data_IF_895088800133
#
_entry.id   IF_895088800133
#
_cell.length_a   1.000
_cell.length_b   1.000
_cell.length_c   1.000
_cell.angle_alpha   90.00
_cell.angle_beta   90.00
_cell.angle_gamma   90.00
#
_symmetry.space_group_name_H-M   'P 1'
#
loop_
_entity.id
_entity.type
_entity.pdbx_description
1 polymer ?
#
# COMPACT_ATOMS: atom_id res chain seq x y z
N UNK A 1 93.39 -21.71 -9.09
CA UNK A 1 93.03 -19.99 -8.96
C UNK A 1 92.30 -19.70 -10.09
N UNK A 2 91.06 -18.91 -9.61
CA UNK A 2 89.68 -18.30 -10.51
C UNK A 2 90.18 -17.91 -12.28
N UNK A 3 88.88 -17.64 -13.23
CA UNK A 3 87.56 -17.50 -12.71
C UNK A 3 86.80 -17.91 -14.19
N UNK A 4 85.61 -16.78 -13.71
CA UNK A 4 84.93 -16.67 -14.44
C UNK A 4 83.85 -17.19 -15.80
N UNK A 5 83.07 -17.67 -15.45
CA UNK A 5 81.68 -17.80 -16.45
C UNK A 5 79.92 -17.15 -15.80
N UNK A 6 80.75 -15.98 -14.96
CA UNK A 6 79.04 -14.90 -15.02
C UNK A 6 78.40 -14.87 -16.31
N UNK A 7 77.08 -15.59 -16.51
CA UNK A 7 76.11 -15.02 -17.43
C UNK A 7 74.82 -16.43 -16.60
N UNK A 8 74.05 -15.92 -16.19
CA UNK A 8 72.68 -15.54 -17.22
C UNK A 8 71.87 -15.29 -15.54
N UNK A 9 71.92 -13.85 -14.73
CA UNK A 9 70.66 -13.36 -14.27
C UNK A 9 69.35 -12.32 -15.35
N UNK A 10 70.36 -12.03 -16.67
CA UNK A 10 69.57 -11.32 -17.25
C UNK A 10 68.73 -12.17 -18.23
N UNK A 11 68.42 -13.73 -18.53
CA UNK A 11 67.49 -14.20 -19.23
C UNK A 11 66.04 -14.67 -18.62
N UNK A 12 66.53 -14.54 -17.59
CA UNK A 12 65.20 -14.95 -15.83
C UNK A 12 64.80 -14.22 -15.64
N UNK A 13 65.24 -12.85 -15.79
CA UNK A 13 64.58 -11.36 -15.92
C UNK A 13 63.88 -10.66 -16.84
N UNK A 14 64.19 -11.21 -18.10
CA UNK A 14 63.04 -10.92 -19.23
C UNK A 14 61.94 -11.80 -18.92
N UNK A 15 62.47 -13.05 -18.62
CA UNK A 15 60.88 -13.84 -19.10
C UNK A 15 60.29 -13.25 -17.71
N UNK A 16 60.61 -12.96 -16.59
CA UNK A 16 59.84 -12.82 -15.82
C UNK A 16 58.63 -11.11 -16.05
N UNK A 17 59.80 -10.60 -16.76
CA UNK A 17 58.81 -9.29 -16.89
C UNK A 17 57.62 -9.32 -17.95
N UNK A 18 58.35 -10.39 -19.30
CA UNK A 18 57.22 -11.13 -19.88
C UNK A 18 56.32 -11.50 -19.09
N UNK A 19 56.05 -12.54 -18.19
CA UNK A 19 55.16 -13.13 -17.66
C UNK A 19 54.28 -11.79 -16.83
N UNK A 20 54.93 -10.58 -16.29
CA UNK A 20 53.89 -9.83 -15.78
C UNK A 20 53.15 -8.99 -16.72
N UNK A 21 53.82 -9.00 -17.58
CA UNK A 21 52.84 -7.93 -18.77
C UNK A 21 51.50 -8.97 -19.37
N UNK A 22 52.03 -10.33 -19.60
CA UNK A 22 50.96 -10.89 -19.66
C UNK A 22 49.99 -11.08 -19.07
N UNK A 23 50.46 -11.26 -17.14
CA UNK A 23 49.01 -11.13 -16.05
C UNK A 23 48.66 -9.81 -16.42
N UNK A 24 49.18 -8.73 -16.52
CA UNK A 24 48.85 -7.43 -16.63
C UNK A 24 47.68 -7.06 -17.50
N UNK A 25 47.87 -7.95 -18.57
CA UNK A 25 47.00 -7.99 -20.06
C UNK A 25 45.46 -8.68 -19.56
N UNK A 26 46.17 -9.90 -18.82
CA UNK A 26 44.93 -10.74 -18.70
C UNK A 26 44.02 -10.13 -17.13
N UNK A 27 44.87 -9.27 -16.30
CA UNK A 27 43.85 -8.49 -15.39
C UNK A 27 43.17 -7.45 -16.21
N UNK A 28 43.87 -6.82 -17.15
CA UNK A 28 43.45 -5.64 -17.80
C UNK A 28 41.54 -6.15 -18.31
N UNK A 29 41.81 -7.39 -19.09
CA UNK A 29 40.91 -7.95 -19.92
C UNK A 29 39.63 -8.62 -18.92
N UNK A 30 40.19 -8.81 -17.73
CA UNK A 30 39.22 -9.47 -16.82
C UNK A 30 38.34 -8.29 -16.05
N UNK A 31 39.05 -6.97 -15.95
CA UNK A 31 38.75 -6.05 -15.42
C UNK A 31 37.71 -5.47 -16.56
N UNK A 32 37.90 -5.42 -17.79
CA UNK A 32 37.10 -4.46 -19.13
C UNK A 32 35.94 -5.51 -18.72
N UNK A 33 35.88 -7.54 -18.97
CA UNK A 33 34.73 -8.10 -19.15
C UNK A 33 33.84 -7.79 -17.36
N UNK A 34 34.49 -7.46 -16.67
CA UNK A 34 33.54 -7.39 -15.44
C UNK A 34 32.82 -6.33 -15.32
N UNK A 35 33.56 -5.02 -15.63
CA UNK A 35 32.83 -3.89 -16.03
C UNK A 35 31.45 -3.75 -17.17
N UNK A 36 31.66 -4.46 -18.36
CA UNK A 36 30.94 -4.59 -18.88
C UNK A 36 29.52 -5.76 -18.48
N UNK A 37 30.16 -6.96 -18.12
CA UNK A 37 29.19 -7.41 -17.14
C UNK A 37 28.42 -6.61 -16.35
N UNK A 38 28.68 -5.87 -15.13
CA UNK A 38 28.31 -4.94 -14.42
C UNK A 38 27.16 -3.76 -15.20
N UNK A 39 27.46 -2.94 -16.20
CA UNK A 39 26.60 -2.33 -17.00
C UNK A 39 25.57 -3.54 -18.03
N UNK A 40 25.56 -4.29 -18.06
CA UNK A 40 24.60 -4.83 -18.31
C UNK A 40 23.73 -5.54 -17.54
N UNK A 41 24.34 -5.80 -16.55
CA UNK A 41 23.14 -6.04 -15.20
C UNK A 41 22.52 -4.75 -14.84
N UNK A 42 23.13 -3.74 -14.68
CA UNK A 42 22.28 -2.12 -14.66
C UNK A 42 21.28 -2.09 -15.40
N UNK A 43 21.52 -2.02 -16.59
CA UNK A 43 20.50 -1.99 -17.74
C UNK A 43 19.74 -2.41 -17.96
N UNK A 44 19.71 -4.10 -17.36
CA UNK A 44 18.72 -5.51 -17.47
C UNK A 44 17.63 -5.04 -16.03
N UNK A 45 18.52 -4.44 -14.87
CA UNK A 45 17.49 -3.82 -13.86
C UNK A 45 16.34 -2.83 -13.70
N UNK A 46 16.86 -1.47 -14.32
CA UNK A 46 16.90 -0.61 -14.68
C UNK A 46 15.36 -0.47 -15.67
N UNK A 47 15.15 -1.19 -16.80
CA UNK A 47 14.45 -1.80 -17.73
C UNK A 47 13.75 -2.45 -17.18
N UNK A 48 13.60 -3.21 -16.22
CA UNK A 48 12.80 -4.35 -15.31
C UNK A 48 11.68 -3.74 -14.68
N UNK A 49 12.46 -2.47 -13.79
CA UNK A 49 11.85 -1.23 -13.08
C UNK A 49 10.89 -0.48 -13.99
N UNK A 50 11.59 -0.16 -15.18
CA UNK A 50 10.74 0.64 -16.03
C UNK A 50 9.41 0.17 -16.47
N UNK A 51 9.51 -1.57 -16.66
CA UNK A 51 8.09 -2.08 -17.22
C UNK A 51 7.46 -2.44 -16.32
N UNK A 52 7.78 -2.54 -15.01
CA UNK A 52 6.77 -1.94 -14.15
C UNK A 52 6.09 -1.20 -13.32
N UNK A 53 6.66 0.15 -13.87
CA UNK A 53 6.35 1.28 -13.40
C UNK A 53 5.01 1.19 -14.96
N UNK A 54 5.46 1.09 -15.89
CA UNK A 54 4.45 1.51 -16.95
C UNK A 54 3.31 0.34 -16.97
N UNK A 55 3.65 -0.97 -16.46
CA UNK A 55 2.25 -1.53 -16.42
C UNK A 55 1.12 -1.32 -14.76
N UNK A 56 2.08 -1.00 -13.94
CA UNK A 56 1.19 0.09 -12.96
C UNK A 56 0.50 1.26 -13.38
N UNK A 57 0.91 1.99 -13.77
CA UNK A 57 0.12 3.23 -14.62
C UNK A 57 -0.74 3.11 -15.57
N UNK A 58 -0.36 1.81 -16.59
CA UNK A 58 -2.04 1.14 -17.70
C UNK A 58 -2.65 0.71 -16.77
N UNK A 59 -2.57 -0.55 -15.63
CA UNK A 59 -3.37 -0.70 -14.70
C UNK A 59 -4.07 0.88 -13.74
N UNK A 60 -3.59 1.58 -13.51
CA UNK A 60 -3.97 2.64 -12.65
C UNK A 60 -5.07 3.34 -13.73
N UNK A 61 -4.45 3.95 -14.84
CA UNK A 61 -5.31 4.18 -16.26
C UNK A 61 -6.29 3.82 -16.35
N UNK A 62 -6.62 2.58 -16.35
CA UNK A 62 -7.24 1.53 -16.59
C UNK A 62 -9.01 1.25 -15.55
N UNK A 63 -8.43 1.04 -14.22
CA UNK A 63 -9.16 1.69 -12.91
C UNK A 63 -9.92 2.53 -13.37
N UNK A 64 -8.95 3.73 -13.63
CA UNK A 64 -9.86 4.83 -13.40
C UNK A 64 -10.52 5.50 -14.32
N UNK A 65 -10.28 5.16 -15.61
CA UNK A 65 -11.45 5.33 -16.63
C UNK A 65 -12.99 4.54 -16.53
N UNK A 66 -12.59 3.32 -15.85
CA UNK A 66 -13.67 2.25 -15.50
C UNK A 66 -14.38 2.90 -14.69
N UNK A 67 -13.92 2.97 -13.59
CA UNK A 67 -14.86 4.13 -12.37
C UNK A 67 -15.49 5.38 -12.90
N UNK A 68 -15.08 6.18 -13.97
CA UNK A 68 -15.77 7.26 -13.97
C UNK A 68 -16.56 7.14 -14.71
N UNK A 69 -16.40 5.89 -15.51
CA UNK A 69 -17.69 5.18 -17.12
C UNK A 69 -18.75 4.77 -15.72
N UNK A 70 -18.22 3.83 -15.28
CA UNK A 70 -19.61 3.26 -13.81
C UNK A 70 -20.24 4.48 -13.01
N UNK A 71 -19.34 6.11 -12.80
CA UNK A 71 -20.17 6.82 -12.57
C UNK A 71 -20.99 7.48 -13.38
N UNK A 72 -20.40 7.66 -14.40
CA UNK A 72 -21.31 8.54 -15.10
C UNK A 72 -22.46 7.83 -15.96
N UNK A 73 -22.40 5.99 -15.94
CA UNK A 73 -23.43 5.92 -16.81
C UNK A 73 -24.39 4.75 -15.79
N UNK A 74 -24.20 4.26 -14.49
CA UNK A 74 -25.14 3.50 -13.66
C UNK A 74 -25.64 4.53 -12.40
N UNK A 75 -26.98 4.22 -12.60
CA UNK A 75 -27.92 4.64 -11.25
C UNK A 75 -27.22 4.28 -10.11
N UNK A 76 -27.65 4.94 -9.15
CA UNK A 76 -27.29 4.92 -7.46
C UNK A 76 -27.08 3.52 -7.39
N UNK A 77 -28.26 2.91 -7.22
CA UNK A 77 -28.58 1.75 -6.56
C UNK A 77 -27.37 0.39 -6.97
N UNK A 78 -26.81 0.30 -8.16
CA UNK A 78 -26.05 -0.83 -9.08
C UNK A 78 -24.49 -0.29 -8.25
N UNK A 79 -24.66 1.04 -8.98
CA UNK A 79 -22.82 1.78 -8.01
C UNK A 79 -23.08 0.68 -6.41
N UNK A 80 -23.58 1.26 -5.81
CA UNK A 80 -24.06 0.69 -4.68
C UNK A 80 -23.97 -0.83 -4.66
N UNK A 81 -24.42 -2.01 -5.27
CA UNK A 81 -24.17 -3.17 -5.57
C UNK A 81 -22.69 -3.47 -5.44
N UNK A 82 -21.72 -3.05 -6.88
CA UNK A 82 -20.93 -3.13 -6.67
C UNK A 82 -19.96 -2.37 -5.64
N UNK A 83 -19.67 -1.18 -5.67
CA UNK A 83 -19.49 -0.88 -3.74
C UNK A 83 -19.37 -1.65 -2.43
N UNK A 84 -20.83 -2.49 -2.27
CA UNK A 84 -20.78 -3.66 -1.47
C UNK A 84 -19.47 -4.63 -1.81
N UNK A 85 -19.23 -4.85 -2.53
CA UNK A 85 -17.97 -6.07 -3.01
C UNK A 85 -16.68 -5.64 -2.92
N UNK A 86 -16.48 -4.11 -3.41
CA UNK A 86 -15.19 -3.50 -3.22
C UNK A 86 -15.15 -3.40 -1.74
N UNK A 87 -15.80 -3.08 -0.83
CA UNK A 87 -15.20 -2.59 0.63
C UNK A 87 -16.21 -3.06 1.59
N UNK A 88 -16.67 -4.38 0.93
CA UNK A 88 -17.08 -5.30 1.76
C UNK A 88 -18.96 -5.12 2.44
N UNK A 89 -19.47 -6.77 2.10
CA UNK A 89 -21.05 -6.42 2.63
C UNK A 89 -21.01 -5.32 3.77
N UNK A 90 -22.87 -5.09 3.62
CA UNK A 90 -23.45 -4.21 4.33
C UNK A 90 -23.58 -5.02 5.65
N UNK A 91 -23.35 -4.43 6.77
CA UNK A 91 -23.11 -4.97 8.39
C UNK A 91 -22.29 -6.07 8.81
N UNK A 92 -21.06 -5.91 8.09
CA UNK A 92 -19.94 -6.77 8.72
C UNK A 92 -19.50 -5.46 10.14
N UNK A 93 -19.09 -5.74 10.68
CA UNK A 93 -18.38 -5.20 12.17
C UNK A 93 -16.84 -4.90 11.86
N UNK A 94 -17.11 -3.46 12.40
CA UNK A 94 -15.41 -2.79 12.27
C UNK A 94 -15.07 -2.86 13.65
N UNK A 95 -13.71 -2.85 14.65
CA UNK A 95 -13.62 -2.79 15.78
C UNK A 95 -12.26 -1.85 15.97
N UNK A 96 -12.90 -0.44 16.40
CA UNK A 96 -12.19 0.38 16.58
C UNK A 96 -11.27 0.67 17.89
N UNK A 97 -9.95 0.40 17.52
CA UNK A 97 -8.52 -0.09 18.54
C UNK A 97 -8.22 1.89 18.72
N UNK A 98 -8.50 2.30 19.84
CA UNK A 98 -7.47 3.91 19.91
C UNK A 98 -6.45 3.66 20.24
N UNK A 99 -5.52 3.32 20.51
CA UNK A 99 -3.89 2.62 20.36
C UNK A 99 -3.45 2.97 18.79
N UNK A 100 -4.28 3.30 17.86
CA UNK A 100 -4.18 3.35 16.27
C UNK A 100 -4.33 4.43 15.98
N UNK A 101 -5.68 5.42 16.56
CA UNK A 101 -5.90 6.31 15.98
C UNK A 101 -4.95 7.74 16.28
N UNK A 102 -3.99 7.49 17.63
CA UNK A 102 -2.89 8.39 17.56
C UNK A 102 -1.70 8.72 16.74
N UNK A 103 -1.36 7.80 15.52
CA UNK A 103 -0.34 8.41 14.63
C UNK A 103 -1.37 9.14 13.67
N UNK A 104 -0.74 10.32 13.13
CA UNK A 104 -1.21 11.10 11.93
C UNK A 104 -2.25 10.10 10.50
N UNK A 105 -2.27 8.76 10.88
CA UNK A 105 -2.18 8.10 9.58
C UNK A 105 -3.48 7.14 10.50
N UNK A 106 -4.84 7.40 10.64
CA UNK A 106 -5.78 6.63 11.53
C UNK A 106 -5.33 5.42 11.76
N UNK A 107 -5.25 4.26 11.96
CA UNK A 107 -4.96 3.19 11.52
C UNK A 107 -6.15 2.36 12.03
N UNK A 108 -7.06 2.15 11.72
CA UNK A 108 -8.76 1.16 11.06
C UNK A 108 -8.02 -0.44 11.10
N UNK A 109 -7.97 -1.06 12.50
CA UNK A 109 -8.12 -2.75 12.61
C UNK A 109 -8.86 -3.10 12.51
N UNK A 110 -9.26 -3.57 11.02
CA UNK A 110 -10.16 -4.61 11.41
C UNK A 110 -9.54 -6.02 12.03
N UNK A 111 -10.55 -5.91 13.29
CA UNK A 111 -10.41 -7.48 14.34
C UNK A 111 -11.81 -8.38 13.38
N UNK A 112 -12.02 -8.68 12.40
CA UNK A 112 -13.00 -9.95 11.64
C UNK A 112 -13.61 -10.90 13.05
N UNK A 113 -14.68 -10.40 13.67
CA UNK A 113 -15.25 -11.31 14.76
C UNK A 113 -15.75 -12.39 13.68
N UNK A 114 -16.32 -12.38 13.10
CA UNK A 114 -17.00 -13.26 12.07
C UNK A 114 -16.09 -13.78 10.76
N UNK A 115 -15.90 -15.02 10.81
CA UNK A 115 -14.96 -16.06 9.83
C UNK A 115 -15.64 -15.65 8.01
N UNK A 116 -14.24 -15.59 7.10
CA UNK A 116 -14.09 -15.56 5.94
C UNK A 116 -14.10 -14.71 5.21
N UNK A 117 -13.94 -13.10 5.45
CA UNK A 117 -13.97 -11.87 4.69
C UNK A 117 -12.50 -11.63 4.96
N UNK A 118 -11.22 -12.13 5.21
CA UNK A 118 -10.24 -12.08 5.50
C UNK A 118 -9.28 -11.02 4.69
N UNK A 119 -9.99 -10.88 3.20
CA UNK A 119 -9.45 -10.87 1.95
C UNK A 119 -9.09 -9.51 1.36
N UNK A 120 -8.96 -8.71 2.74
CA UNK A 120 -8.83 -6.83 2.60
C UNK A 120 -8.21 -6.41 3.53
N UNK A 121 -7.98 -6.93 4.58
CA UNK A 121 -7.55 -5.81 6.01
C UNK A 121 -6.24 -6.84 6.72
N UNK A 122 -6.04 -7.43 6.90
CA UNK A 122 -5.00 -8.07 7.43
C UNK A 122 -3.69 -8.04 6.44
N UNK A 123 -3.51 -6.98 5.98
CA UNK A 123 -1.96 -6.34 5.64
C UNK A 123 -1.44 -5.86 6.46
N UNK A 124 -0.78 -6.61 7.78
CA UNK A 124 0.51 -5.84 8.33
C UNK A 124 1.11 -6.04 7.01
N UNK A 125 1.21 -4.16 6.29
CA UNK A 125 2.61 -4.17 5.43
C UNK A 125 3.02 -5.15 5.18
N UNK A 126 2.75 -6.24 3.87
CA UNK A 126 3.52 -7.09 3.57
C UNK A 126 3.02 -7.22 2.11
N UNK A 127 2.26 -6.67 1.54
CA UNK A 127 2.19 -6.74 0.24
C UNK A 127 2.11 -5.18 -0.34
N UNK A 128 3.01 -5.03 -1.69
CA UNK A 128 2.35 -3.45 -2.06
C UNK A 128 1.43 -3.43 -2.81
N UNK A 129 0.51 -4.20 -3.32
CA UNK A 129 -0.32 -4.49 -4.04
C UNK A 129 -2.15 -4.77 -3.70
N UNK A 130 -1.69 -3.80 -2.57
CA UNK A 130 -3.48 -4.01 -1.83
C UNK A 130 -3.85 -2.31 -2.13
N UNK A 131 -4.47 -2.69 -3.41
CA UNK A 131 -5.40 -1.17 -4.11
C UNK A 131 -6.15 -0.59 -2.88
N UNK A 132 -5.81 0.62 -2.43
CA UNK A 132 -6.26 1.00 -1.56
C UNK A 132 -7.97 1.78 -2.63
N UNK A 133 -8.66 1.10 -1.96
CA UNK A 133 -10.29 1.52 -2.91
C UNK A 133 -10.82 2.81 -2.70
N UNK A 134 -10.16 3.34 -1.56
CA UNK A 134 -10.74 5.30 -1.44
C UNK A 134 -9.41 6.13 -2.02
N UNK A 135 -8.39 5.67 -2.79
CA UNK A 135 -7.36 5.92 -3.55
C UNK A 135 -7.89 6.85 -4.61
N UNK A 136 -7.82 8.42 -5.06
CA UNK A 136 -8.28 9.07 -5.94
C UNK A 136 -7.62 8.79 -7.11
N UNK A 137 -6.21 8.57 -7.31
CA UNK A 137 -5.19 8.37 -8.58
C UNK A 137 -6.13 6.76 -9.35
N UNK A 138 -6.94 6.03 -8.61
CA UNK A 138 -7.10 4.56 -9.34
C UNK A 138 -8.62 4.76 -9.27
N UNK A 139 -9.72 5.24 -8.25
CA UNK A 139 -10.67 5.84 -8.70
C UNK A 139 -11.62 6.94 -8.80
N UNK A 140 -10.75 7.47 -8.93
CA UNK A 140 -11.04 9.31 -9.32
C UNK A 140 -11.72 9.68 -8.37
N UNK A 141 -12.25 10.79 -8.15
CA UNK A 141 -12.09 12.02 -6.69
C UNK A 141 -13.70 11.29 -6.09
N UNK A 142 -14.72 11.54 -7.43
CA UNK A 142 -16.26 11.24 -6.80
C UNK A 142 -16.66 9.67 -6.53
N UNK A 143 -15.86 8.84 -7.20
CA UNK A 143 -16.14 7.16 -6.91
C UNK A 143 -15.57 6.94 -5.28
N UNK A 144 -14.13 7.26 -4.97
CA UNK A 144 -13.33 7.48 -4.08
C UNK A 144 -14.42 8.19 -2.96
N UNK A 145 -15.17 9.08 -3.12
CA UNK A 145 -15.95 10.42 -1.94
C UNK A 145 -16.67 9.18 -1.63
N UNK A 146 -17.40 8.40 -2.70
CA UNK A 146 -19.18 7.70 -2.51
C UNK A 146 -18.76 6.77 -1.99
N UNK A 147 -17.63 5.66 -2.37
CA UNK A 147 -17.24 4.21 -1.58
C UNK A 147 -16.87 4.84 -0.10
N UNK A 148 -16.36 5.74 0.55
CA UNK A 148 -16.33 6.33 1.64
C UNK A 148 -17.12 6.38 2.64
N UNK A 149 -17.83 7.45 2.08
CA UNK A 149 -19.67 7.71 2.43
C UNK A 149 -20.31 6.14 2.47
N UNK A 150 -20.34 5.33 1.69
CA UNK A 150 -21.04 4.30 1.74
C UNK A 150 -20.12 3.21 2.92
N UNK A 151 -18.66 3.10 3.08
CA UNK A 151 -18.16 2.70 3.98
C UNK A 151 -18.77 3.15 5.51
N UNK A 152 -18.98 4.24 5.51
CA UNK A 152 -19.51 4.75 6.91
C UNK A 152 -20.58 4.08 7.38
N UNK A 153 -21.35 4.41 6.10
CA UNK A 153 -22.82 4.60 6.04
C UNK A 153 -23.57 2.88 6.77
N UNK A 154 -22.64 1.88 5.59
CA UNK A 154 -23.28 0.12 5.66
C UNK A 154 -22.77 -0.40 6.88
N UNK A 155 -21.60 0.01 7.46
CA UNK A 155 -20.53 -0.59 8.52
C UNK A 155 -21.39 -0.62 10.14
N UNK A 156 -20.91 -1.54 10.83
CA UNK A 156 -21.07 -1.47 11.99
C UNK A 156 -19.95 -1.50 13.49
N UNK A 157 -19.61 -0.17 13.53
CA UNK A 157 -18.56 0.29 14.33
C UNK A 157 -18.84 -0.50 15.84
N UNK A 158 -17.74 -0.72 15.91
CA UNK A 158 -17.41 -1.30 17.98
C UNK A 158 -16.49 -0.77 18.47
N UNK A 159 -16.91 0.33 19.43
CA UNK A 159 -15.79 0.98 19.97
C UNK A 159 -15.73 0.67 21.61
N UNK A 160 -14.57 0.38 21.54
CA UNK A 160 -14.46 -0.85 23.56
C UNK A 160 -13.38 -0.06 24.44
N UNK A 161 -13.71 0.03 25.13
CA UNK A 161 -12.64 0.25 26.38
C UNK A 161 -12.15 1.85 26.83
N UNK A 162 -11.86 2.83 25.02
CA UNK A 162 -10.86 3.38 25.22
C UNK A 162 -12.17 4.48 24.05
N UNK A 163 -12.85 5.47 25.02
CA UNK A 163 -13.85 6.00 24.70
C UNK A 163 -12.79 7.60 23.93
N UNK A 164 -11.84 7.74 24.53
CA UNK A 164 -10.69 8.73 23.56
C UNK A 164 -10.81 8.65 22.38
N UNK A 165 -10.52 7.28 21.69
CA UNK A 165 -11.17 6.66 20.35
C UNK A 165 -12.46 7.00 19.61
N UNK A 166 -13.20 7.36 20.71
CA UNK A 166 -14.65 7.59 19.97
C UNK A 166 -14.85 8.98 19.28
N UNK A 167 -14.44 10.00 20.03
CA UNK A 167 -14.35 11.66 19.69
C UNK A 167 -13.09 11.52 18.41
N UNK A 168 -12.11 10.76 18.60
CA UNK A 168 -11.15 10.74 17.25
C UNK A 168 -12.11 10.32 16.10
N UNK A 169 -12.14 8.99 15.97
CA UNK A 169 -13.37 8.41 15.26
C UNK A 169 -14.30 9.14 14.67
N UNK A 170 -15.02 10.13 15.45
CA UNK A 170 -16.11 10.47 14.86
C UNK A 170 -15.57 11.94 14.18
N UNK A 171 -14.80 12.56 14.30
CA UNK A 171 -14.32 13.89 13.97
C UNK A 171 -12.71 14.06 12.84
N UNK A 172 -12.73 12.85 13.00
CA UNK A 172 -11.09 12.67 11.72
C UNK A 172 -11.67 11.66 10.65
N UNK A 173 -11.04 12.48 10.04
CA UNK A 173 -10.91 11.82 8.49
C UNK A 173 -10.33 10.93 8.22
N UNK A 174 -9.56 9.61 8.12
CA UNK A 174 -8.64 9.06 8.14
C UNK A 174 -8.59 9.04 6.34
N UNK A 175 -9.78 9.11 5.76
CA UNK A 175 -9.72 8.84 3.84
C UNK A 175 -8.87 10.08 3.66
N UNK A 176 -8.98 11.44 4.45
CA UNK A 176 -8.88 12.44 3.77
C UNK A 176 -9.68 13.33 2.64
N UNK A 177 -10.84 12.80 2.92
CA UNK A 177 -11.79 13.30 1.66
C UNK A 177 -12.69 14.72 2.04
N UNK A 178 -12.31 15.45 3.24
CA UNK A 178 -13.29 16.57 3.97
C UNK A 178 -14.38 16.01 4.11
N UNK A 179 -14.10 14.77 4.45
CA UNK A 179 -15.63 14.62 5.47
C UNK A 179 -15.84 14.28 7.06
N UNK A 180 -16.92 14.31 7.67
CA UNK A 180 -16.83 14.33 9.17
C UNK A 180 -17.82 12.96 9.14
N UNK A 181 -16.72 11.81 9.73
CA UNK A 181 -17.05 10.74 9.88
C UNK A 181 -18.93 10.43 11.01
N UNK A 182 -18.92 11.63 11.91
CA UNK A 182 -20.57 11.29 12.60
C UNK A 182 -21.67 11.70 11.90
N UNK A 183 -21.19 12.40 10.88
CA UNK A 183 -22.38 12.41 9.47
C UNK A 183 -22.69 11.33 8.62
N UNK A 184 -21.85 10.34 8.54
CA UNK A 184 -21.89 9.18 7.82
C UNK A 184 -22.66 7.74 9.06
N UNK A 185 -22.06 7.50 9.91
CA UNK A 185 -22.00 6.55 10.42
C UNK A 185 -23.25 6.39 11.25
N UNK A 186 -24.15 5.06 10.85
CA UNK A 186 -25.16 4.96 11.39
C UNK A 186 -25.60 3.83 12.05
N UNK A 187 -24.13 2.67 12.48
CA UNK A 187 -24.21 2.07 13.57
C UNK A 187 -22.88 2.15 13.97
N UNK A 188 -23.07 2.28 15.20
CA UNK A 188 -22.10 2.88 16.55
C UNK A 188 -22.63 2.12 17.54
N UNK A 189 -21.86 0.85 18.28
CA UNK A 189 -22.19 0.22 19.38
C UNK A 189 -20.77 0.91 20.39
N UNK A 190 -21.18 0.97 21.71
CA UNK A 190 -20.50 1.32 22.90
C UNK A 190 -20.45 -0.26 23.52
N UNK A 191 -18.82 -0.60 23.60
CA UNK A 191 -18.48 -1.57 24.27
C UNK A 191 -17.51 -1.33 26.01
N UNK A 192 -19.04 -1.08 27.29
CA UNK A 192 -18.79 -0.51 28.50
C UNK A 192 -18.58 -1.90 29.25
N UNK A 193 -17.40 -2.42 29.14
CA UNK A 193 -17.39 -3.69 29.91
C UNK A 193 -18.32 -4.65 29.72
N UNK A 194 -17.53 -6.26 30.14
CA UNK A 194 -18.78 -7.61 29.54
C UNK A 194 -19.26 -7.76 30.74
N UNK A 195 -20.88 -6.96 30.48
CA UNK A 195 -22.09 -7.26 31.19
C UNK A 195 -22.61 -6.37 30.87
N UNK A 196 -22.66 -5.03 30.16
CA UNK A 196 -23.25 -4.33 30.02
C UNK A 196 -23.20 -3.57 28.55
N UNK A 197 -23.75 -4.24 27.88
CA UNK A 197 -23.95 -4.02 26.23
C UNK A 197 -25.17 -2.94 25.72
N UNK A 198 -24.92 -1.28 25.52
CA UNK A 198 -25.90 -0.62 25.68
C UNK A 198 -26.13 -0.55 24.11
N UNK A 199 -26.87 -1.01 23.44
CA UNK A 199 -26.88 -0.59 21.78
C UNK A 199 -27.32 1.01 21.82
N UNK A 200 -26.79 1.74 21.37
CA UNK A 200 -27.16 2.93 20.77
C UNK A 200 -27.68 2.64 19.46
N UNK A 201 -28.73 2.51 19.14
CA UNK A 201 -30.08 2.72 18.07
C UNK A 201 -29.84 4.18 17.79
N UNK A 202 -29.09 4.64 17.10
CA UNK A 202 -29.03 6.29 16.76
C UNK A 202 -30.91 6.24 15.64
N UNK A 203 -31.62 6.89 15.82
CA UNK A 203 -32.70 7.45 14.97
C UNK A 203 -32.48 9.12 15.14
N UNK A 204 -32.35 9.06 13.66
CA UNK A 204 -32.07 10.23 12.77
C UNK A 204 -32.32 11.69 13.33
N UNK A 205 -31.44 12.23 13.50
CA UNK A 205 -32.00 14.12 13.97
C UNK A 205 -31.87 14.15 12.75
N UNK A 206 -33.25 14.41 12.28
CA UNK A 206 -34.01 15.20 11.63
C UNK A 206 -34.63 16.78 12.56
N UNK A 207 -32.87 17.80 11.97
CA UNK A 207 -33.19 19.16 12.91
C UNK A 207 -34.17 19.55 10.90
N UNK A 208 -35.52 19.67 11.34
CA UNK A 208 -36.10 20.88 9.79
C UNK A 208 -35.73 22.42 10.08
N UNK A 209 -35.28 22.42 9.28
CA UNK A 209 -34.43 23.51 8.67
C UNK A 209 -35.95 24.21 8.12
N UNK A 210 -36.57 24.76 9.14
CA UNK A 210 -37.53 25.74 7.83
C UNK A 210 -37.45 27.24 9.01
N UNK A 211 -37.28 27.74 7.84
CA UNK A 211 -37.16 29.41 7.20
C UNK A 211 -36.61 29.76 6.32
#
# INVERSE_FOLDING_TARGET
MAANGSTTPALTDLNRAQSIRQDAERQRKIQEQTQALLIDEMYASEETEQRGDDAVEMGRQACLALSEQMYAMLPMELRDMIYGWIIGMPGEHERILGAELKKDQGTLVRKNITYDNARLWQERFSYPFSLRWWCDSYMGKAVALELVERWYTTRKFTISREFGALKTFLNHDPFQKNIQPSVFIQHLTLEIWPGWSGQIRSRSIYQNCSS
#
